data_IF_638274680831
#
_entry.id   IF_638274680831
#
_cell.length_a   1.000
_cell.length_b   1.000
_cell.length_c   1.000
_cell.angle_alpha   90.00
_cell.angle_beta   90.00
_cell.angle_gamma   90.00
#
_symmetry.space_group_name_H-M   'P 1'
#
loop_
_entity.id
_entity.type
_entity.pdbx_description
1 polymer ?
#
# COMPACT_ATOMS: atom_id res chain seq x y z
N UNK A 1 -25.18 -6.59 15.68
CA UNK A 1 -24.00 -6.98 15.10
C UNK A 1 -22.69 -6.29 15.25
N UNK A 2 -21.68 -6.46 16.15
CA UNK A 2 -20.76 -5.58 15.40
C UNK A 2 -19.71 -5.97 14.03
N UNK A 3 -20.15 -5.28 13.01
CA UNK A 3 -20.01 -5.14 11.91
C UNK A 3 -17.91 -5.37 12.04
N UNK A 4 -17.55 -6.02 11.96
CA UNK A 4 -16.08 -6.13 11.84
C UNK A 4 -15.59 -5.93 10.20
N UNK A 5 -14.82 -4.22 10.59
CA UNK A 5 -14.86 -4.20 9.02
C UNK A 5 -13.65 -5.22 8.90
N UNK A 6 -13.84 -5.15 6.99
CA UNK A 6 -12.77 -5.79 6.52
C UNK A 6 -11.43 -5.55 6.69
N UNK A 7 -10.03 -6.11 6.87
CA UNK A 7 -8.79 -6.02 6.96
C UNK A 7 -8.46 -4.71 6.34
N UNK A 8 -8.59 -4.87 5.26
CA UNK A 8 -8.15 -3.44 4.24
C UNK A 8 -8.81 -2.35 4.70
N UNK A 9 -10.02 -2.31 5.24
CA UNK A 9 -10.44 -1.10 5.94
C UNK A 9 -9.71 -0.85 7.17
N UNK A 10 -9.39 -1.73 8.02
CA UNK A 10 -8.38 -1.27 8.71
C UNK A 10 -7.33 -1.11 8.79
N UNK A 11 -6.48 -1.46 7.76
CA UNK A 11 -4.92 -0.94 7.01
C UNK A 11 -5.66 0.24 6.49
N UNK A 12 -6.03 0.41 5.86
CA UNK A 12 -6.57 1.80 5.19
C UNK A 12 -6.96 2.90 6.44
N UNK A 13 -7.68 2.87 7.80
CA UNK A 13 -7.68 3.45 8.76
C UNK A 13 -6.09 3.70 9.31
N UNK A 14 -5.42 2.82 9.29
CA UNK A 14 -4.22 3.18 10.23
C UNK A 14 -2.96 3.65 9.49
N UNK A 15 -3.30 3.58 8.12
CA UNK A 15 -2.48 4.62 7.53
C UNK A 15 -2.66 5.91 7.09
N UNK A 16 -4.14 6.08 7.21
CA UNK A 16 -4.62 7.29 7.39
C UNK A 16 -4.45 8.20 8.97
N UNK A 17 -3.87 7.56 9.98
CA UNK A 17 -3.54 7.64 11.45
C UNK A 17 -1.73 7.92 11.70
N UNK A 18 -1.69 7.49 10.49
CA UNK A 18 -0.04 7.60 10.81
C UNK A 18 0.45 8.50 9.79
N UNK A 19 -0.32 8.76 8.78
CA UNK A 19 -0.14 9.68 8.06
C UNK A 19 -0.63 11.51 8.60
N UNK A 20 -1.31 11.32 9.84
CA UNK A 20 -1.68 12.11 10.50
C UNK A 20 -0.73 12.47 11.03
N UNK A 21 0.02 11.42 11.91
CA UNK A 21 1.29 11.48 12.86
C UNK A 21 2.15 12.49 11.78
N UNK A 22 2.67 11.63 11.18
CA UNK A 22 3.38 12.78 9.81
C UNK A 22 3.03 14.46 9.74
N UNK A 23 2.07 14.30 9.56
CA UNK A 23 2.33 16.03 9.46
C UNK A 23 2.18 16.52 10.81
N UNK A 24 1.30 16.30 12.04
CA UNK A 24 1.92 16.69 13.57
C UNK A 24 3.37 16.93 13.58
N UNK A 25 4.48 15.59 13.52
CA UNK A 25 5.77 15.69 13.72
C UNK A 25 6.36 16.45 12.06
N UNK A 26 5.87 16.65 11.20
CA UNK A 26 6.36 17.73 10.72
C UNK A 26 6.34 19.14 10.96
N UNK A 27 5.58 19.35 11.52
CA UNK A 27 5.35 21.00 12.17
C UNK A 27 6.11 21.20 13.48
N UNK A 28 6.65 19.92 14.22
CA UNK A 28 7.11 20.03 14.84
C UNK A 28 8.96 19.93 14.86
N UNK A 29 9.02 19.05 13.60
CA UNK A 29 10.57 18.80 13.16
C UNK A 29 11.13 20.48 12.43
N UNK A 30 9.65 21.58 12.22
CA UNK A 30 10.14 22.43 10.97
C UNK A 30 10.94 23.44 12.52
N UNK A 31 10.92 22.93 14.05
CA UNK A 31 11.28 23.86 14.80
C UNK A 31 12.40 23.46 15.62
N UNK A 32 12.77 22.19 14.87
CA UNK A 32 14.30 22.13 15.02
C UNK A 32 14.32 20.75 15.67
N UNK A 33 13.51 20.37 16.65
CA UNK A 33 13.54 19.08 17.50
C UNK A 33 14.37 17.68 16.55
N UNK A 34 15.14 17.10 17.33
CA UNK A 34 15.50 15.77 16.26
C UNK A 34 14.88 14.50 16.55
N UNK A 35 14.08 14.63 17.65
CA UNK A 35 13.14 13.14 17.85
C UNK A 35 12.24 13.53 16.88
N UNK A 36 11.80 14.76 16.93
CA UNK A 36 10.50 15.08 15.91
C UNK A 36 10.64 14.31 14.76
N UNK A 37 11.83 14.83 14.10
CA UNK A 37 12.36 14.47 13.04
C UNK A 37 12.26 12.86 12.70
N UNK A 38 12.60 12.11 13.46
CA UNK A 38 12.80 10.66 13.75
C UNK A 38 10.88 10.20 13.37
N UNK A 39 10.41 10.58 14.56
CA UNK A 39 8.66 10.26 14.59
C UNK A 39 8.12 10.58 13.01
N UNK A 40 8.44 11.83 12.80
CA UNK A 40 8.08 12.13 11.12
C UNK A 40 8.51 10.85 9.97
N UNK A 41 9.53 10.81 10.36
CA UNK A 41 9.92 9.46 9.29
C UNK A 41 9.40 8.21 9.53
N UNK A 42 9.18 7.86 11.01
CA UNK A 42 8.42 6.28 10.89
C UNK A 42 7.03 6.23 10.76
N UNK A 43 6.41 7.48 10.74
CA UNK A 43 5.14 7.60 10.60
C UNK A 43 4.73 8.05 8.98
N UNK A 44 5.54 8.37 8.48
CA UNK A 44 5.61 8.68 6.89
C UNK A 44 5.53 6.72 6.06
N UNK A 45 6.67 6.28 6.62
CA UNK A 45 7.18 4.84 6.30
C UNK A 45 5.86 4.13 6.53
N UNK A 46 5.25 4.01 8.10
CA UNK A 46 4.09 3.33 8.37
C UNK A 46 2.96 3.90 7.66
N UNK A 47 2.61 5.37 7.22
CA UNK A 47 1.59 5.25 6.21
C UNK A 47 1.89 4.46 4.94
N UNK A 48 3.07 4.76 4.40
CA UNK A 48 2.93 3.83 2.92
C UNK A 48 2.53 2.47 3.27
N UNK A 49 3.57 1.60 4.38
CA UNK A 49 3.00 0.30 4.76
C UNK A 49 1.52 0.05 4.52
N UNK A 50 1.65 0.69 4.85
CA UNK A 50 -0.51 0.40 5.73
C UNK A 50 -1.21 0.41 4.54
N UNK A 51 -0.54 1.55 3.78
CA UNK A 51 -2.07 2.03 2.39
C UNK A 51 -1.65 0.70 1.61
N UNK A 52 -0.18 0.47 1.71
CA UNK A 52 -0.08 -0.26 0.42
C UNK A 52 -0.77 -2.07 0.83
N UNK A 53 -1.06 -2.27 2.26
CA UNK A 53 -1.47 -3.36 3.09
C UNK A 53 -2.53 -3.66 2.79
N UNK A 54 -3.01 -2.09 2.44
CA UNK A 54 -4.63 -2.25 2.42
C UNK A 54 -5.06 -2.63 0.39
N UNK A 55 -4.50 -1.92 0.37
CA UNK A 55 -4.38 -2.44 -1.46
C UNK A 55 -4.23 -3.68 -1.40
N UNK A 56 -3.62 -4.24 -0.99
CA UNK A 56 -3.04 -6.20 -1.06
C UNK A 56 -4.46 -6.81 -0.48
N UNK A 57 -4.86 -6.49 0.69
CA UNK A 57 -5.66 -7.22 1.43
C UNK A 57 -7.08 -6.93 0.73
N UNK A 58 -7.42 -5.89 0.43
CA UNK A 58 -8.60 -5.33 -0.78
C UNK A 58 -8.83 -6.74 -1.70
N UNK A 59 -7.44 -6.37 -2.61
CA UNK A 59 -7.28 -7.31 -4.08
C UNK A 59 -7.00 -8.38 -3.66
N UNK A 60 -6.75 -9.40 -2.56
CA UNK A 60 -6.59 -10.52 -1.88
C UNK A 60 -8.27 -10.75 -1.37
N UNK A 61 -9.15 -9.92 -0.98
CA UNK A 61 -10.90 -10.65 -0.97
C UNK A 61 -11.36 -11.32 -2.09
N UNK A 62 -10.77 -10.64 -3.94
CA UNK A 62 -11.55 -11.24 -4.78
C UNK A 62 -10.15 -12.60 -5.08
N UNK A 63 -11.38 -13.69 -4.45
CA UNK A 63 -10.72 -15.25 -5.22
C UNK A 63 -10.92 -16.19 -3.27
N UNK A 64 -10.82 -15.63 -2.48
CA UNK A 64 -11.28 -16.06 -1.13
C UNK A 64 -12.29 -15.78 -0.45
N UNK A 65 -13.23 -16.88 -0.50
CA UNK A 65 -14.50 -17.23 0.39
C UNK A 65 -14.34 -18.77 0.91
N UNK A 66 -14.15 -18.71 1.92
CA UNK A 66 -14.35 -19.65 3.13
C UNK A 66 -15.88 -19.90 3.44
N UNK A 67 -16.12 -21.43 3.00
CA UNK A 67 -17.38 -21.77 3.29
C UNK A 67 -17.45 -23.60 4.54
N UNK A 68 -17.18 -23.11 5.62
CA UNK A 68 -16.91 -24.63 5.88
C UNK A 68 -15.74 -24.98 6.29
N UNK A 69 -15.44 -25.66 6.29
CA UNK A 69 -13.66 -26.26 6.84
C UNK A 69 -12.83 -25.95 5.86
N UNK A 70 -13.19 -26.08 4.81
CA UNK A 70 -12.57 -25.56 3.45
C UNK A 70 -11.50 -24.31 3.17
N UNK A 71 -10.20 -24.18 3.40
CA UNK A 71 -9.84 -22.87 2.84
C UNK A 71 -9.30 -22.71 1.25
N UNK A 72 -10.46 -21.97 0.53
CA UNK A 72 -10.54 -21.63 -0.64
C UNK A 72 -8.76 -20.96 -0.85
N UNK A 73 -8.11 -21.04 -1.73
CA UNK A 73 -7.19 -20.04 -1.94
C UNK A 73 -7.41 -19.00 -2.90
N UNK A 74 -6.55 -17.92 -3.22
CA UNK A 74 -7.22 -16.99 -4.08
C UNK A 74 -7.06 -17.59 -5.31
N UNK A 75 -8.13 -18.00 -6.39
CA UNK A 75 -7.78 -18.70 -7.95
C UNK A 75 -6.39 -17.92 -8.71
N UNK A 76 -5.85 -16.48 -8.05
CA UNK A 76 -4.77 -15.95 -8.62
C UNK A 76 -3.70 -16.24 -8.32
N UNK A 77 -3.55 -17.51 -7.17
CA UNK A 77 -2.57 -17.87 -6.47
C UNK A 77 -2.24 -19.18 -7.14
N UNK A 78 -0.87 -19.49 -7.34
CA UNK A 78 -0.76 -20.06 -8.64
C UNK A 78 -0.72 -21.71 -7.54
N UNK A 79 -1.24 -22.18 -7.81
CA UNK A 79 -1.56 -23.43 -7.19
C UNK A 79 -0.52 -24.99 -7.43
N UNK A 80 0.22 -24.40 -8.96
CA UNK A 80 1.13 -25.67 -9.53
C UNK A 80 2.41 -25.09 -9.32
N UNK A 81 3.15 -23.80 -9.06
CA UNK A 81 3.75 -23.15 -9.15
C UNK A 81 4.56 -22.37 -7.86
N UNK A 82 5.29 -22.46 -6.57
CA UNK A 82 5.49 -22.23 -5.44
C UNK A 82 5.88 -21.29 -5.49
N UNK A 83 7.05 -20.94 -6.69
CA UNK A 83 8.08 -19.97 -6.86
C UNK A 83 7.52 -18.75 -7.24
N UNK A 84 6.18 -18.78 -7.50
CA UNK A 84 5.55 -17.13 -8.90
C UNK A 84 4.13 -17.28 -8.27
N UNK A 85 3.88 -16.40 -6.87
CA UNK A 85 3.11 -15.74 -6.43
C UNK A 85 2.75 -14.88 -7.38
N UNK A 86 1.68 -14.29 -7.87
CA UNK A 86 1.40 -13.07 -8.99
C UNK A 86 1.30 -12.03 -7.89
N UNK A 87 2.04 -10.33 -9.10
CA UNK A 87 2.26 -10.13 -7.39
C UNK A 87 0.55 -8.83 -7.55
N UNK A 88 0.66 -8.24 -7.24
CA UNK A 88 -0.72 -7.26 -6.69
C UNK A 88 -1.35 -6.94 -7.92
N UNK A 89 -0.82 -6.16 -8.43
CA UNK A 89 -0.95 -5.59 -9.82
C UNK A 89 -1.34 -6.82 -10.73
N UNK A 90 -0.51 -7.83 -10.92
CA UNK A 90 -1.04 -9.03 -11.52
C UNK A 90 -2.45 -10.08 -11.45
N UNK A 91 -3.05 -9.51 -10.04
CA UNK A 91 -3.89 -10.25 -9.47
C UNK A 91 -4.90 -8.68 -9.71
N UNK A 92 -4.78 -7.89 -9.88
CA UNK A 92 -6.14 -6.28 -10.22
C UNK A 92 -6.07 -6.97 -11.74
N UNK A 93 -5.05 -7.30 -12.72
CA UNK A 93 -5.51 -7.33 -14.06
C UNK A 93 -6.09 -8.43 -14.37
N UNK A 94 -5.86 -9.18 -13.84
CA UNK A 94 -6.37 -11.15 -13.87
C UNK A 94 -7.99 -10.72 -13.33
N UNK A 95 -8.10 -10.27 -12.36
CA UNK A 95 -9.57 -10.27 -11.43
C UNK A 95 -10.20 -9.18 -12.49
N UNK A 96 -10.31 -8.13 -12.94
CA UNK A 96 -10.52 -7.21 -14.23
C UNK A 96 -10.79 -8.18 -15.65
N UNK A 97 -10.06 -8.22 -16.60
CA UNK A 97 -10.10 -9.64 -17.20
C UNK A 97 -10.85 -10.95 -17.32
N UNK A 98 -10.98 -11.16 -16.14
CA UNK A 98 -11.27 -12.30 -16.18
C UNK A 98 -13.21 -12.06 -15.46
N UNK A 99 -12.69 -11.57 -14.40
CA UNK A 99 -14.40 -11.98 -13.23
C UNK A 99 -15.04 -10.97 -13.41
N UNK A 100 -14.62 -9.63 -13.87
CA UNK A 100 -15.49 -8.18 -14.57
C UNK A 100 -15.21 -8.00 -16.05
N UNK A 101 -14.65 -8.67 -16.70
CA UNK A 101 -14.34 -8.73 -18.37
C UNK A 101 -14.64 -7.17 -18.71
N UNK A 102 -13.64 -7.08 -18.13
CA UNK A 102 -13.31 -5.48 -18.37
C UNK A 102 -11.62 -5.06 -18.05
N UNK A 103 -10.77 -4.79 -18.85
CA UNK A 103 -9.89 -4.67 -18.69
C UNK A 103 -9.40 -3.43 -17.68
N UNK A 104 -8.04 -3.44 -16.82
CA UNK A 104 -8.12 -2.69 -16.06
C UNK A 104 -7.04 -1.24 -16.63
N UNK A 105 -7.31 -0.12 -16.24
CA UNK A 105 -6.57 0.64 -17.26
C UNK A 105 -5.33 1.43 -16.61
N UNK A 106 -4.37 0.96 -17.34
CA UNK A 106 -2.62 0.58 -16.68
C UNK A 106 -2.10 1.94 -17.34
N UNK A 107 -2.91 2.72 -18.30
CA UNK A 107 -1.58 3.87 -19.21
C UNK A 107 -2.15 5.28 -18.34
N UNK A 108 -2.65 5.06 -17.44
CA UNK A 108 -2.91 6.63 -17.17
C UNK A 108 -2.13 7.14 -15.29
N UNK A 109 -2.41 7.64 -14.74
CA UNK A 109 -1.61 8.33 -14.15
C UNK A 109 -1.76 7.74 -12.45
N UNK A 110 -2.98 7.07 -12.11
CA UNK A 110 -3.22 7.11 -10.88
C UNK A 110 -2.82 5.09 -11.05
N UNK A 111 -2.61 4.60 -12.35
CA UNK A 111 -2.02 2.92 -12.02
C UNK A 111 -0.50 3.45 -11.93
N UNK A 112 0.26 4.50 -11.86
CA UNK A 112 1.46 4.92 -12.00
C UNK A 112 1.66 4.72 -10.22
N UNK A 113 0.80 5.84 -10.10
CA UNK A 113 0.93 5.90 -8.34
C UNK A 113 0.73 4.27 -7.68
N UNK A 114 -0.50 3.64 -8.08
CA UNK A 114 -0.42 2.65 -7.58
C UNK A 114 0.85 1.24 -7.33
N UNK A 115 1.10 1.70 -8.46
CA UNK A 115 2.47 0.87 -8.32
C UNK A 115 3.84 1.38 -7.86
N UNK A 116 3.95 2.98 -7.95
CA UNK A 116 4.85 3.63 -7.43
C UNK A 116 4.65 3.25 -5.86
N UNK A 117 3.43 3.22 -5.20
CA UNK A 117 3.13 2.79 -3.74
C UNK A 117 3.91 1.21 -3.73
N UNK A 118 3.23 0.09 -4.42
CA UNK A 118 3.91 -1.17 -4.12
C UNK A 118 5.27 -0.81 -4.34
N UNK A 119 5.75 -0.94 -5.27
CA UNK A 119 7.75 -0.83 -5.31
C UNK A 119 7.85 0.40 -4.28
N UNK A 120 7.24 1.05 -3.78
CA UNK A 120 7.80 2.29 -2.37
C UNK A 120 7.66 1.10 -1.07
N UNK A 121 6.49 0.59 -1.21
CA UNK A 121 6.50 -0.80 -0.08
C UNK A 121 8.00 -1.64 0.05
N UNK A 122 8.21 -2.21 -1.00
CA UNK A 122 8.78 -3.42 -1.65
C UNK A 122 10.36 -2.61 -1.01
N UNK A 123 11.08 -1.68 -1.14
CA UNK A 123 12.08 -1.10 -0.81
C UNK A 123 12.06 -1.13 0.70
N UNK A 124 11.19 -0.99 1.31
CA UNK A 124 10.70 -0.70 2.76
C UNK A 124 10.96 -2.01 3.73
N UNK A 125 10.38 -2.78 2.92
CA UNK A 125 10.06 -4.22 4.05
C UNK A 125 11.35 -4.77 3.65
N UNK A 126 12.05 -4.58 2.57
CA UNK A 126 13.24 -5.58 1.55
C UNK A 126 14.32 -4.56 1.62
N UNK A 127 14.56 -4.12 3.00
CA UNK A 127 15.90 -3.03 2.65
C UNK A 127 17.11 -3.92 2.06
N UNK A 128 17.59 -3.61 1.01
CA UNK A 128 19.06 -3.25 0.19
C UNK A 128 20.10 -3.06 1.01
N UNK A 129 20.78 -3.21 1.88
CA UNK A 129 22.33 -2.14 1.94
C UNK A 129 23.28 -1.79 0.87
N UNK A 130 22.83 -0.49 0.47
CA UNK A 130 23.76 0.22 -0.71
C UNK A 130 25.41 0.66 0.05
N UNK A 131 26.28 0.80 -0.07
CA UNK A 131 27.42 1.47 -0.09
C UNK A 131 27.09 2.89 -0.29
N UNK A 132 27.73 3.95 0.24
CA UNK A 132 27.69 4.88 0.37
C UNK A 132 29.35 5.54 -0.08
N UNK A 133 30.00 5.70 -0.81
CA UNK A 133 31.18 6.16 -0.72
C UNK A 133 31.31 7.35 0.10
N UNK A 134 31.54 8.34 1.24
CA UNK A 134 31.90 8.95 1.75
C UNK A 134 33.04 9.79 1.12
N UNK A 135 33.44 11.02 0.92
CA UNK A 135 34.56 11.26 0.73
C UNK A 135 35.24 12.07 1.88
N UNK A 136 36.33 11.94 2.57
CA UNK A 136 37.19 12.96 3.78
C UNK A 136 37.68 13.92 2.52
N UNK A 137 36.72 15.18 2.89
CA UNK A 137 37.10 16.63 2.44
C UNK A 137 37.95 17.34 3.64
N UNK A 138 38.87 18.14 3.37
CA UNK A 138 39.08 19.21 4.20
C UNK A 138 38.32 20.14 4.13
N UNK A 139 38.09 20.64 5.62
CA UNK A 139 37.03 22.01 6.33
C UNK A 139 37.06 22.96 5.16
N UNK A 140 36.05 23.36 4.67
CA UNK A 140 35.95 24.55 3.71
C UNK A 140 35.52 25.71 4.50
N UNK A 141 36.05 26.71 5.15
CA UNK A 141 35.55 27.69 6.25
C UNK A 141 34.88 28.68 5.28
N UNK A 142 35.14 28.70 3.85
CA UNK A 142 33.70 29.43 2.79
C UNK A 142 32.60 28.97 2.45
N UNK A 143 32.60 27.59 2.45
CA UNK A 143 31.68 26.74 2.32
C UNK A 143 31.56 25.71 3.59
N UNK A 144 30.69 25.65 5.02
CA UNK A 144 31.25 25.09 5.74
C UNK A 144 29.80 23.63 5.18
N UNK A 145 29.08 23.84 4.69
CA UNK A 145 27.95 23.11 3.90
C UNK A 145 28.20 21.90 3.16
N UNK A 146 29.79 22.04 2.30
CA UNK A 146 30.57 21.16 1.37
C UNK A 146 31.12 19.67 2.43
N UNK A 147 31.21 20.02 3.40
CA UNK A 147 31.51 19.01 4.15
C UNK A 147 30.94 17.59 4.68
N UNK A 148 29.62 18.14 4.43
CA UNK A 148 28.55 17.23 4.84
C UNK A 148 27.81 16.64 3.55
N UNK A 149 28.12 16.99 2.12
CA UNK A 149 27.33 17.40 0.88
C UNK A 149 26.95 15.40 1.10
N UNK A 150 27.98 14.53 0.81
CA UNK A 150 28.04 13.27 0.63
C UNK A 150 26.82 12.88 1.98
N UNK A 151 26.70 12.89 3.30
CA UNK A 151 25.83 12.72 3.58
C UNK A 151 24.40 12.86 3.41
N UNK A 152 24.06 14.22 3.14
CA UNK A 152 22.77 14.71 2.70
C UNK A 152 22.07 13.84 1.51
N UNK A 153 23.53 13.72 0.69
CA UNK A 153 22.84 13.17 -0.62
C UNK A 153 22.61 11.59 -0.45
N UNK A 154 23.76 10.49 -0.04
CA UNK A 154 22.90 9.28 0.72
C UNK A 154 21.73 9.44 1.70
N UNK A 155 21.62 9.89 2.60
CA UNK A 155 20.08 10.41 3.26
C UNK A 155 19.29 10.54 1.96
N UNK A 156 19.25 11.72 1.37
CA UNK A 156 18.00 11.82 0.41
C UNK A 156 17.90 10.89 -0.73
N UNK A 157 19.15 10.30 -0.91
CA UNK A 157 18.81 8.78 -1.97
C UNK A 157 18.35 7.47 -0.80
N UNK A 158 18.44 7.34 0.68
CA UNK A 158 18.39 6.25 1.18
C UNK A 158 16.51 6.43 1.18
N UNK A 159 16.56 7.37 2.29
CA UNK A 159 15.02 7.83 2.72
C UNK A 159 14.06 9.13 1.92
N UNK A 160 14.92 9.62 0.90
CA UNK A 160 13.96 11.09 0.39
C UNK A 160 12.87 10.38 -0.31
N UNK A 161 13.02 9.21 -1.17
CA UNK A 161 11.56 8.30 -2.01
C UNK A 161 10.35 8.36 -1.22
N UNK A 162 10.44 8.82 0.74
CA UNK A 162 9.24 8.01 1.20
C UNK A 162 8.47 9.76 0.88
N UNK A 163 8.96 10.29 0.65
CA UNK A 163 8.23 11.32 0.95
C UNK A 163 7.29 11.99 -0.35
N UNK A 164 8.57 11.65 -1.47
CA UNK A 164 7.55 12.07 -2.73
C UNK A 164 6.36 11.23 -3.28
N UNK A 165 5.60 11.88 -3.66
CA UNK A 165 3.87 11.09 -3.87
C UNK A 165 3.44 10.93 -2.58
N UNK A 166 3.82 11.32 -1.12
CA UNK A 166 3.24 10.19 -0.09
C UNK A 166 1.69 10.93 -0.12
N UNK A 167 1.65 12.36 0.00
CA UNK A 167 -0.33 12.72 -0.07
C UNK A 167 -1.29 12.20 -0.79
N UNK A 168 -0.51 11.70 -2.28
CA UNK A 168 -1.38 11.32 -3.25
C UNK A 168 -1.71 9.58 -2.82
N UNK A 169 -0.32 9.14 -2.70
CA UNK A 169 -0.30 7.59 -2.41
C UNK A 169 -1.10 7.05 -1.35
N UNK A 170 -1.60 8.34 -0.60
CA UNK A 170 -2.93 7.72 0.64
C UNK A 170 -4.24 8.08 0.01
N UNK A 171 -4.39 8.13 -1.17
CA UNK A 171 -5.34 7.98 -1.92
C UNK A 171 -5.89 6.88 -2.77
N UNK A 172 -4.84 5.95 -2.79
CA UNK A 172 -4.88 4.72 -3.68
C UNK A 172 -5.62 3.77 -3.23
N UNK A 173 -5.69 3.57 -2.22
CA UNK A 173 -7.18 2.52 -1.75
C UNK A 173 -8.41 3.30 -2.06
N UNK A 174 -8.84 4.13 -1.98
CA UNK A 174 -10.18 4.79 -2.11
C UNK A 174 -10.12 4.57 -4.37
N UNK A 175 -8.91 5.49 -4.52
CA UNK A 175 -8.89 5.21 -5.91
C UNK A 175 -9.04 3.96 -6.46
N UNK A 176 -8.19 3.08 -5.97
CA UNK A 176 -8.67 1.87 -6.67
C UNK A 176 -9.76 0.70 -6.36
N UNK A 177 -10.44 1.07 -5.50
CA UNK A 177 -12.01 1.02 -5.16
C UNK A 177 -12.70 1.22 -6.12
N UNK A 178 -12.50 3.02 -6.50
CA UNK A 178 -13.51 3.44 -7.06
C UNK A 178 -12.87 3.08 -8.85
N UNK A 179 -11.90 2.63 -8.96
CA UNK A 179 -11.59 1.94 -10.54
C UNK A 179 -12.23 0.77 -11.05
N UNK A 180 -11.78 -0.08 -9.65
CA UNK A 180 -12.53 -1.78 -9.76
C UNK A 180 -14.25 -1.39 -9.91
N UNK A 181 -14.69 -0.76 -8.91
CA UNK A 181 -16.42 -0.68 -9.12
C UNK A 181 -16.53 -0.03 -10.58
N UNK A 182 -15.84 0.91 -11.18
CA UNK A 182 -16.27 1.28 -12.73
C UNK A 182 -15.89 -0.05 -14.10
N UNK A 183 -14.71 -0.68 -13.48
CA UNK A 183 -14.90 -1.98 -14.19
C UNK A 183 -15.75 -2.93 -13.65
N UNK A 184 -16.86 -2.51 -12.86
CA UNK A 184 -17.61 -3.75 -12.12
C UNK A 184 -18.92 -2.87 -12.66
N UNK A 185 -19.41 -2.38 -13.72
CA UNK A 185 -20.45 -1.23 -13.87
C UNK A 185 -20.85 -0.52 -12.77
N UNK A 186 -20.05 0.16 -12.15
CA UNK A 186 -20.63 1.09 -10.86
C UNK A 186 -20.67 0.45 -9.47
N UNK A 187 -20.59 -1.26 -9.34
CA UNK A 187 -21.20 -1.79 -8.14
C UNK A 187 -19.67 -1.83 -7.41
N UNK A 188 -19.68 -1.47 -6.57
CA UNK A 188 -18.84 -2.11 -5.25
C UNK A 188 -18.55 -3.50 -4.88
N UNK A 189 -17.17 -3.94 -5.18
CA UNK A 189 -16.90 -5.40 -5.27
C UNK A 189 -17.37 -5.97 -3.83
N UNK A 190 -16.49 -5.33 -2.96
CA UNK A 190 -16.78 -5.78 -1.27
C UNK A 190 -18.57 -5.68 -0.91
N UNK A 191 -19.56 -4.83 -1.59
CA UNK A 191 -20.20 -4.78 -1.30
C UNK A 191 -21.07 -6.48 -2.13
N UNK A 192 -20.99 -6.50 -3.31
CA UNK A 192 -21.44 -7.97 -4.12
C UNK A 192 -20.69 -9.10 -3.58
N UNK A 193 -19.40 -8.56 -2.87
CA UNK A 193 -18.93 -10.42 -2.51
C UNK A 193 -19.92 -10.43 -1.00
N UNK A 194 -19.92 -9.20 -0.27
CA UNK A 194 -20.89 -9.27 0.93
C UNK A 194 -22.62 -10.10 0.81
N UNK A 195 -22.99 -9.23 0.15
CA UNK A 195 -24.79 -9.71 -0.37
C UNK A 195 -24.32 -11.45 -0.85
N UNK A 196 -23.40 -11.90 -1.65
CA UNK A 196 -22.96 -13.32 -1.64
C UNK A 196 -23.04 -14.15 -0.53
N UNK A 197 -22.38 -13.43 0.57
CA UNK A 197 -22.20 -14.30 1.55
C UNK A 197 -23.08 -14.23 2.74
N UNK A 198 -24.01 -13.13 2.92
CA UNK A 198 -25.36 -13.39 3.29
C UNK A 198 -26.19 -14.23 2.81
N UNK A 199 -26.84 -13.39 1.72
CA UNK A 199 -27.57 -14.78 1.03
C UNK A 199 -27.11 -16.20 1.07
N UNK A 200 -25.55 -16.78 1.01
CA UNK A 200 -25.43 -18.32 1.38
C UNK A 200 -25.10 -18.50 2.64
N UNK A 201 -25.27 -17.26 4.33
CA UNK A 201 -25.50 -17.67 5.32
C UNK A 201 -27.27 -17.97 5.73
N UNK A 202 -28.04 -16.79 4.90
CA UNK A 202 -29.50 -17.01 4.92
C UNK A 202 -30.03 -18.81 4.68
N UNK A 203 -29.18 -19.32 3.42
CA UNK A 203 -29.48 -20.22 2.54
C UNK A 203 -28.89 -21.56 3.61
N UNK A 204 -28.16 -21.60 4.13
CA UNK A 204 -27.28 -22.87 5.42
C UNK A 204 -28.26 -22.49 6.52
N UNK A 205 -28.93 -21.51 6.94
CA UNK A 205 -29.78 -21.01 8.22
C UNK A 205 -31.04 -21.55 7.92
N UNK A 206 -31.13 -21.87 7.01
CA UNK A 206 -32.89 -22.70 6.46
C UNK A 206 -32.69 -24.29 6.30
N UNK A 207 -31.42 -24.63 6.32
CA UNK A 207 -31.33 -26.03 5.95
C UNK A 207 -30.66 -26.97 7.08
N UNK A 208 -30.44 -25.81 8.55
CA UNK A 208 -30.95 -26.44 9.89
C UNK A 208 -32.02 -26.48 10.63
#
# INVERSE_FOLDING_TARGET
MNCCLPLCEQYAAMAKSFYFQYHQHQENAKSGAPSASIAMEQAAICAVIFQALAVESYVNLFGSVVLGDDVFRCRYESETDKKHRASTIDKIKNICNVELRNPYPTSGEDFGILKGLLDKRNKLVHPKSKPHAIENRPYNYKKPEDLYSDYVQAFNEEIGFIYNNLEVEMLVYDELKKNLARCNKGVEVIGLLRDNLEKKLEKLLRTL
#
